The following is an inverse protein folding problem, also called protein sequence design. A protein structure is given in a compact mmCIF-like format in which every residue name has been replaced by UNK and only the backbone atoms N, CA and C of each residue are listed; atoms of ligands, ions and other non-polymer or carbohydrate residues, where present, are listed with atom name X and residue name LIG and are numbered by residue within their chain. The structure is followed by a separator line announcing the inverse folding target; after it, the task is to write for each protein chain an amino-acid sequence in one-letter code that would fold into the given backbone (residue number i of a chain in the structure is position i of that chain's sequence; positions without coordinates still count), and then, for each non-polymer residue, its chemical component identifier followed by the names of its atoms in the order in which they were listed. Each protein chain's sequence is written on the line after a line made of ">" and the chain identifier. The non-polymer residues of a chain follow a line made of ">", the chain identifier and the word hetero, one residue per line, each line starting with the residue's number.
data_IF_573218024295
#
_entry.id   IF_573218024295
#
_cell.length_a   1.000
_cell.length_b   1.000
_cell.length_c   1.000
_cell.angle_alpha   90.00
_cell.angle_beta   90.00
_cell.angle_gamma   90.00
#
_symmetry.space_group_name_H-M   'P 1'
#
loop_
_entity.id
_entity.type
_entity.pdbx_description
1 polymer ?
#
# COMPACT_ATOMS: atom_id res chain seq x y z
N UNK A 1 0.59 -1.36 28.41
CA UNK A 1 1.46 -1.56 27.03
C UNK A 1 1.85 -0.76 26.31
N UNK A 2 3.09 -1.03 25.79
CA UNK A 2 3.51 0.30 25.09
C UNK A 2 2.49 0.52 24.17
N UNK A 3 2.46 1.87 23.46
CA UNK A 3 1.60 2.49 22.29
C UNK A 3 2.20 3.38 21.19
N UNK A 4 2.93 2.58 20.58
CA UNK A 4 4.36 3.58 19.82
C UNK A 4 3.45 4.86 19.31
N UNK A 5 2.63 5.06 19.03
CA UNK A 5 1.86 6.75 18.78
C UNK A 5 1.75 7.45 19.89
N UNK A 6 1.43 7.22 20.88
CA UNK A 6 1.10 8.12 22.11
C UNK A 6 2.43 7.83 22.92
N UNK A 7 3.56 7.14 22.77
CA UNK A 7 4.89 6.91 23.69
C UNK A 7 5.73 7.95 22.47
N UNK A 8 5.49 8.81 21.21
CA UNK A 8 5.86 9.69 20.28
C UNK A 8 5.38 10.90 20.13
N UNK A 9 5.41 11.67 21.12
CA UNK A 9 4.66 12.55 21.06
C UNK A 9 5.18 13.74 19.89
N UNK A 10 6.36 13.63 19.62
CA UNK A 10 6.79 14.42 17.41
C UNK A 10 5.65 13.97 16.42
N UNK A 11 4.56 13.09 16.83
CA UNK A 11 3.86 13.01 15.40
C UNK A 11 2.10 14.14 15.83
N UNK A 12 2.41 14.87 17.13
CA UNK A 12 1.58 15.88 17.57
C UNK A 12 1.98 17.08 16.93
N UNK A 13 3.48 17.14 16.76
CA UNK A 13 3.40 18.59 15.85
C UNK A 13 2.86 18.15 14.50
N UNK A 14 3.02 17.19 14.01
CA UNK A 14 2.41 17.12 12.66
C UNK A 14 1.04 17.72 12.83
N UNK A 15 0.52 16.59 13.17
CA UNK A 15 -0.86 16.59 13.02
C UNK A 15 -1.94 18.14 13.92
N UNK A 16 -0.57 18.59 14.70
CA UNK A 16 -1.52 20.12 14.95
C UNK A 16 -1.16 21.13 13.94
N UNK A 17 0.14 20.69 13.08
CA UNK A 17 0.17 22.03 11.67
C UNK A 17 -0.74 22.60 11.25
N UNK A 18 -0.73 24.26 11.32
CA UNK A 18 -1.67 25.08 10.62
C UNK A 18 -2.39 24.85 9.35
N UNK A 19 -1.68 23.82 8.43
CA UNK A 19 -2.11 23.31 7.32
C UNK A 19 -2.74 22.22 7.14
N UNK A 20 -2.85 21.26 8.63
CA UNK A 20 -3.87 20.50 8.71
C UNK A 20 -5.70 20.48 8.36
N UNK A 21 -5.58 21.44 8.48
CA UNK A 21 -7.26 22.02 8.16
C UNK A 21 -7.62 22.01 6.67
N UNK A 22 -6.35 22.97 6.23
CA UNK A 22 -6.51 22.48 4.41
C UNK A 22 -6.45 21.22 4.08
N UNK A 23 -5.54 20.87 4.09
CA UNK A 23 -5.30 18.75 3.96
C UNK A 23 -6.51 18.71 4.11
N UNK A 24 -7.12 18.30 5.09
CA UNK A 24 -8.61 17.77 5.89
C UNK A 24 -9.38 18.12 4.72
N UNK A 25 -9.85 19.71 4.53
CA UNK A 25 -10.66 19.93 4.03
C UNK A 25 -10.69 19.45 2.43
N UNK A 26 -9.59 19.44 1.63
CA UNK A 26 -9.27 18.88 0.43
C UNK A 26 -9.68 17.41 0.11
N UNK A 27 -9.25 16.56 1.28
CA UNK A 27 -9.21 15.42 1.62
C UNK A 27 -10.42 14.51 1.46
N UNK A 28 -11.05 15.24 2.61
CA UNK A 28 -12.40 14.94 2.84
C UNK A 28 -13.82 15.89 1.32
N UNK A 29 -12.97 16.92 0.61
CA UNK A 29 -13.71 17.37 -0.29
C UNK A 29 -14.81 18.11 -0.15
N UNK A 30 -14.25 18.61 1.32
CA UNK A 30 -15.43 19.61 2.23
C UNK A 30 -16.53 18.80 2.88
N UNK A 31 -16.24 17.54 3.45
CA UNK A 31 -16.68 16.14 4.35
C UNK A 31 -17.92 16.01 3.14
N UNK A 32 -18.22 15.76 1.83
CA UNK A 32 -18.65 15.86 1.05
C UNK A 32 -19.87 14.28 1.38
N UNK A 33 -18.93 12.79 1.68
CA UNK A 33 -19.32 11.75 1.82
C UNK A 33 -19.99 11.47 3.58
N UNK A 34 -19.93 12.60 4.25
CA UNK A 34 -20.43 12.53 5.98
C UNK A 34 -21.43 12.10 5.97
N UNK A 35 -22.66 11.95 4.82
CA UNK A 35 -24.24 11.17 5.27
C UNK A 35 -23.75 10.18 3.93
N UNK A 36 -22.82 9.63 3.10
CA UNK A 36 -22.87 8.44 2.96
C UNK A 36 -21.74 7.26 3.34
N UNK A 37 -21.44 7.62 4.49
CA UNK A 37 -20.50 6.41 5.06
C UNK A 37 -20.78 6.80 6.64
N UNK A 38 -20.81 5.76 7.18
CA UNK A 38 -21.18 6.06 8.76
C UNK A 38 -20.12 6.92 9.49
N UNK A 39 -18.70 6.31 9.01
CA UNK A 39 -17.47 6.74 9.61
C UNK A 39 -16.90 7.98 8.53
N UNK A 40 -17.65 8.72 7.86
CA UNK A 40 -16.97 9.61 7.28
C UNK A 40 -16.90 11.15 8.14
N UNK A 41 -16.10 12.00 8.50
CA UNK A 41 -16.35 12.97 9.26
C UNK A 41 -17.47 13.73 9.26
N UNK A 42 -17.75 14.73 9.95
CA UNK A 42 -18.76 15.66 9.85
C UNK A 42 -18.34 17.00 9.61
N UNK A 43 -16.58 16.84 10.30
CA UNK A 43 -16.30 18.11 9.89
C UNK A 43 -14.48 18.25 10.84
N UNK A 44 -13.76 18.93 10.67
CA UNK A 44 -12.09 18.80 10.50
C UNK A 44 -12.26 18.81 12.05
N UNK A 45 -12.85 18.48 13.75
CA UNK A 45 -12.96 18.31 14.41
C UNK A 45 -12.62 16.77 14.48
N UNK A 46 -14.16 16.06 13.77
CA UNK A 46 -14.27 15.07 13.76
C UNK A 46 -13.09 14.03 13.29
N UNK A 47 -12.94 14.77 12.02
CA UNK A 47 -11.80 14.20 11.16
C UNK A 47 -10.20 13.94 11.83
N UNK A 48 -9.88 15.04 12.83
CA UNK A 48 -8.69 14.96 13.64
C UNK A 48 -9.05 13.74 14.70
N UNK A 49 -9.91 13.52 15.67
CA UNK A 49 -10.29 12.59 16.36
C UNK A 49 -10.00 11.52 15.49
N UNK A 50 -11.07 10.90 14.58
CA UNK A 50 -10.73 9.77 13.89
C UNK A 50 -9.44 9.13 13.54
N UNK A 51 -8.27 10.75 12.83
CA UNK A 51 -7.26 9.96 13.03
C UNK A 51 -6.39 9.42 13.83
N UNK A 52 -6.24 10.27 15.22
CA UNK A 52 -6.02 9.95 16.76
C UNK A 52 -6.40 9.14 16.88
N UNK A 53 -7.78 8.47 17.29
CA UNK A 53 -8.00 7.47 16.90
C UNK A 53 -7.92 5.92 16.50
N UNK A 54 -7.56 6.17 14.99
CA UNK A 54 -6.89 4.79 14.32
C UNK A 54 -5.14 5.40 14.17
N UNK A 55 -4.87 6.19 14.40
CA UNK A 55 -3.33 6.35 15.48
C UNK A 55 -3.02 5.35 16.24
N UNK A 56 -3.63 5.87 17.46
CA UNK A 56 -3.60 4.67 18.85
C UNK A 56 -3.62 3.38 18.45
N UNK A 57 -5.05 3.07 17.43
CA UNK A 57 -5.06 1.49 17.26
C UNK A 57 -3.52 1.08 16.83
N UNK A 58 -3.17 1.86 15.49
CA UNK A 58 -1.59 1.20 14.90
C UNK A 58 -0.86 1.21 16.05
N UNK A 59 -0.74 1.93 16.91
CA UNK A 59 0.46 2.24 17.88
C UNK A 59 0.30 1.15 18.89
N UNK A 60 -1.02 1.06 19.25
CA UNK A 60 -1.17 -0.48 20.14
C UNK A 60 -1.39 -1.84 19.18
N UNK A 61 -1.51 -2.08 17.91
CA UNK A 61 -0.71 -3.54 17.19
C UNK A 61 0.68 -3.47 17.75
N UNK A 62 0.76 -2.17 17.04
CA UNK A 62 2.47 -2.23 16.51
C UNK A 62 3.21 -2.82 17.99
N UNK A 63 2.64 -2.14 19.45
CA UNK A 63 3.44 -2.29 20.30
C UNK A 63 3.14 -3.57 21.05
N UNK A 64 2.30 -4.58 20.81
CA UNK A 64 1.71 -5.36 21.22
C UNK A 64 1.88 -6.93 20.68
N UNK A 65 1.66 -6.58 19.25
CA UNK A 65 1.59 -7.36 18.45
C UNK A 65 3.15 -7.53 17.40
N UNK A 66 3.44 -6.32 16.35
CA UNK A 66 4.26 -6.41 15.40
C UNK A 66 5.89 -6.30 16.37
N UNK A 67 5.95 -5.67 17.05
CA UNK A 67 7.18 -5.59 17.95
C UNK A 67 7.77 -6.99 18.47
N UNK A 68 6.91 -7.30 19.20
CA UNK A 68 7.10 -8.94 20.00
C UNK A 68 7.28 -10.12 18.50
N UNK A 69 6.60 -9.85 17.52
CA UNK A 69 6.68 -10.94 16.26
C UNK A 69 8.44 -10.34 16.01
N UNK A 70 9.06 -9.41 15.37
CA UNK A 70 9.85 -8.67 14.53
C UNK A 70 11.63 -9.78 14.83
N UNK A 71 11.95 -10.26 16.05
CA UNK A 71 12.73 -10.96 15.93
C UNK A 71 12.86 -12.31 15.80
N UNK A 72 11.66 -12.80 15.63
CA UNK A 72 11.12 -14.36 15.26
C UNK A 72 11.00 -14.21 13.56
N UNK A 73 10.36 -13.05 12.97
CA UNK A 73 10.32 -13.13 10.95
C UNK A 73 11.57 -12.75 10.97
N UNK A 74 12.49 -12.27 11.84
CA UNK A 74 13.70 -12.20 11.14
C UNK A 74 15.02 -13.90 11.49
N UNK A 75 14.10 -14.37 12.34
CA UNK A 75 14.85 -15.59 12.45
C UNK A 75 13.88 -16.99 11.49
N UNK A 76 12.92 -16.66 11.21
CA UNK A 76 12.01 -17.87 10.68
C UNK A 76 12.09 -17.49 8.92
N UNK A 77 12.17 -16.58 8.51
CA UNK A 77 11.59 -15.75 7.25
C UNK A 77 10.85 -16.35 5.84
N UNK A 78 10.53 -16.18 5.20
CA UNK A 78 9.57 -16.96 4.16
C UNK A 78 10.36 -17.59 3.64
N UNK A 79 9.49 -18.73 3.20
CA UNK A 79 9.90 -20.17 2.22
C UNK A 79 9.14 -20.21 0.92
N UNK A 80 9.85 -20.78 0.22
CA UNK A 80 9.39 -20.55 -1.09
C UNK A 80 9.63 -22.50 -1.63
N UNK A 81 8.29 -22.92 -2.06
CA UNK A 81 7.93 -23.88 -2.23
C UNK A 81 7.30 -23.69 -3.15
N UNK A 82 7.45 -24.80 -4.43
CA UNK A 82 7.05 -25.12 -5.77
C UNK A 82 6.91 -23.65 -6.44
N UNK A 83 7.62 -22.87 -6.59
CA UNK A 83 7.24 -21.33 -7.03
C UNK A 83 6.32 -20.45 -6.18
N UNK A 84 5.32 -20.79 -4.86
CA UNK A 84 5.00 -20.11 -3.86
C UNK A 84 5.86 -19.44 -3.03
N UNK A 85 5.54 -18.67 -2.04
CA UNK A 85 6.08 -17.86 -1.04
C UNK A 85 5.02 -18.41 -0.09
N UNK A 86 5.83 -18.89 1.30
CA UNK A 86 4.77 -18.74 2.15
C UNK A 86 5.32 -17.87 3.51
N UNK A 87 4.73 -16.53 4.24
CA UNK A 87 5.64 -15.83 4.91
C UNK A 87 5.88 -16.61 5.98
N UNK A 88 6.76 -15.97 6.83
CA UNK A 88 6.69 -16.56 8.31
C UNK A 88 5.32 -16.44 8.87
N UNK A 89 5.20 -17.42 9.84
CA UNK A 89 4.36 -17.38 10.54
C UNK A 89 3.64 -15.72 11.15
N UNK A 90 4.92 -15.28 12.00
CA UNK A 90 4.47 -14.32 12.29
C UNK A 90 4.30 -12.74 11.54
N UNK A 91 4.43 -12.70 10.57
CA UNK A 91 4.41 -12.20 9.53
C UNK A 91 2.86 -12.02 9.02
N UNK A 92 2.27 -13.22 9.19
CA UNK A 92 0.68 -13.62 8.33
C UNK A 92 -0.03 -12.71 9.64
N UNK A 93 0.26 -13.65 10.95
CA UNK A 93 -0.14 -12.95 12.18
C UNK A 93 -0.25 -11.10 12.47
N UNK A 94 1.05 -10.56 11.64
CA UNK A 94 1.01 -9.16 11.32
C UNK A 94 0.01 -8.49 10.78
N UNK A 95 0.32 -9.14 9.49
CA UNK A 95 -1.32 -8.72 7.84
C UNK A 95 -2.67 -9.35 8.73
N UNK A 96 -2.59 -10.34 9.48
CA UNK A 96 -4.34 -10.87 9.69
C UNK A 96 -4.60 -9.45 11.15
N UNK A 97 -3.66 -8.96 12.29
CA UNK A 97 -4.09 -8.26 12.95
C UNK A 97 -4.71 -7.04 12.10
N UNK A 98 -3.51 -6.45 11.00
CA UNK A 98 -3.98 -4.87 10.29
C UNK A 98 -4.95 -5.30 9.58
N UNK A 99 -5.43 -6.26 9.29
CA UNK A 99 -6.53 -6.63 7.89
C UNK A 99 -7.76 -6.61 9.39
N UNK A 100 -7.64 -7.30 10.44
CA UNK A 100 -9.27 -7.37 11.21
C UNK A 100 -9.39 -5.62 11.93
N UNK A 101 -8.37 -5.19 11.74
CA UNK A 101 -8.50 -3.68 12.18
C UNK A 101 -8.79 -2.46 11.13
N UNK A 102 -9.26 -3.86 9.83
CA UNK A 102 -9.48 -2.31 8.64
C UNK A 102 -8.39 -1.31 8.55
N UNK A 103 -7.19 -1.68 8.56
CA UNK A 103 -6.26 -0.98 8.46
C UNK A 103 -5.31 -0.90 6.85
N UNK A 104 -6.25 -1.54 6.48
CA UNK A 104 -5.86 -1.28 4.41
C UNK A 104 -6.63 -0.76 3.50
N UNK A 105 -5.93 -0.24 2.32
CA UNK A 105 -6.38 0.69 1.94
C UNK A 105 -6.55 1.95 2.61
N UNK A 106 -6.07 2.60 3.91
CA UNK A 106 -6.03 4.02 5.28
C UNK A 106 -6.35 5.33 4.18
N UNK A 107 -5.48 5.45 2.91
CA UNK A 107 -5.58 6.31 1.56
C UNK A 107 -6.52 6.40 0.54
N UNK A 108 -6.66 5.20 0.27
CA UNK A 108 -7.87 5.24 -0.62
C UNK A 108 -9.17 5.90 -0.49
N UNK A 109 -10.14 5.75 -1.25
CA UNK A 109 -11.66 6.74 -0.99
C UNK A 109 -12.35 5.43 -0.26
N UNK A 110 -13.24 6.09 0.30
CA UNK A 110 -14.34 5.40 1.07
C UNK A 110 -15.30 4.39 0.08
N UNK A 111 -15.70 4.72 -1.06
CA UNK A 111 -16.05 3.80 -2.47
C UNK A 111 -15.65 2.65 -2.37
N UNK A 112 -14.11 2.70 -2.28
CA UNK A 112 -13.14 1.54 -2.78
C UNK A 112 -12.77 0.51 -0.98
N UNK A 113 -13.41 0.86 0.12
CA UNK A 113 -13.20 0.12 1.24
C UNK A 113 -12.43 0.79 1.83
N UNK A 114 -12.20 2.09 1.68
CA UNK A 114 -10.37 2.76 2.46
C UNK A 114 -11.48 3.91 3.92
N UNK A 115 -10.49 4.59 4.54
CA UNK A 115 -10.55 5.27 5.19
C UNK A 115 -10.64 6.77 4.56
N UNK A 116 -10.21 6.71 3.85
CA UNK A 116 -9.58 8.38 2.78
C UNK A 116 -8.63 9.43 3.52
N UNK A 117 -7.35 8.43 3.99
CA UNK A 117 -6.96 9.18 5.50
C UNK A 117 -5.52 10.01 4.27
N UNK A 118 -5.79 11.58 4.94
CA UNK A 118 -4.56 12.14 3.96
C UNK A 118 -3.24 11.41 4.40
N UNK A 119 -1.97 12.13 3.38
CA UNK A 119 -0.86 11.46 3.28
C UNK A 119 -0.11 11.66 5.06
N UNK A 120 -0.61 12.94 5.70
CA UNK A 120 0.09 13.00 7.08
C UNK A 120 -0.34 12.10 7.99
N UNK A 121 -1.66 11.27 8.45
CA UNK A 121 -1.84 10.59 9.17
C UNK A 121 -1.21 9.02 8.70
N UNK A 122 -1.33 8.89 7.20
CA UNK A 122 -0.59 7.34 6.60
C UNK A 122 0.73 7.35 7.15
N UNK A 123 1.58 8.81 6.59
CA UNK A 123 2.81 8.74 6.93
C UNK A 123 3.32 8.25 8.12
N UNK A 124 2.56 8.42 9.39
CA UNK A 124 2.48 8.67 10.63
C UNK A 124 2.59 7.19 11.12
N UNK A 125 1.42 6.59 10.43
CA UNK A 125 1.21 5.15 10.59
C UNK A 125 2.48 4.52 9.71
N UNK A 126 2.90 4.73 8.48
CA UNK A 126 4.31 4.12 8.39
C UNK A 126 5.54 4.16 9.26
N UNK A 127 5.53 5.12 9.58
CA UNK A 127 6.89 5.36 10.67
C UNK A 127 6.44 4.37 12.21
N UNK A 128 5.44 4.36 12.63
CA UNK A 128 4.78 3.70 13.79
C UNK A 128 5.09 2.55 13.69
N UNK A 129 4.70 1.54 12.44
CA UNK A 129 4.90 -0.03 11.78
C UNK A 129 6.64 -0.25 11.57
N UNK A 130 6.83 0.70 11.05
CA UNK A 130 8.39 0.77 10.77
C UNK A 130 9.56 0.44 12.01
N UNK A 131 9.43 1.64 13.25
CA UNK A 131 9.71 1.49 14.43
C UNK A 131 9.36 0.25 14.70
N UNK A 132 8.55 -0.65 14.77
CA UNK A 132 7.95 -2.17 15.24
C UNK A 132 8.84 -3.17 14.31
N UNK A 133 8.39 -3.09 12.63
CA UNK A 133 9.24 -4.44 12.25
C UNK A 133 9.46 -3.11 11.20
N UNK A 134 10.59 -3.04 10.35
CA UNK A 134 10.56 -2.39 9.29
C UNK A 134 10.53 -3.56 8.04
N UNK A 135 10.57 -4.35 8.19
CA UNK A 135 10.57 -5.54 7.07
C UNK A 135 9.31 -5.63 6.35
N UNK A 136 8.58 -5.72 7.58
CA UNK A 136 6.71 -5.85 8.03
C UNK A 136 6.21 -4.77 6.99
N UNK A 137 6.86 -3.24 7.32
CA UNK A 137 6.21 -2.26 7.36
C UNK A 137 6.02 -2.27 5.34
N UNK A 138 7.51 -2.70 4.88
CA UNK A 138 7.48 -2.43 3.28
C UNK A 138 6.43 -3.73 2.89
N UNK A 139 6.03 -4.29 3.43
CA UNK A 139 5.03 -5.34 2.73
C UNK A 139 3.49 -4.83 2.86
N UNK A 140 3.58 -4.42 4.29
CA UNK A 140 2.25 -3.17 4.28
C UNK A 140 2.02 -2.42 3.40
N UNK A 141 2.95 -1.24 3.65
CA UNK A 141 3.28 -0.20 2.82
C UNK A 141 2.71 -0.45 1.10
N UNK A 142 3.11 -1.37 0.74
CA UNK A 142 2.73 -1.86 -0.69
C UNK A 142 1.52 -1.66 -1.43
N UNK A 143 0.29 -1.60 -0.57
CA UNK A 143 -0.89 -1.51 -0.97
C UNK A 143 -0.93 0.27 -1.18
N UNK A 144 0.50 0.92 -1.32
CA UNK A 144 0.61 2.34 -1.63
C UNK A 144 0.67 2.59 -3.20
N UNK A 145 0.62 1.08 -3.75
CA UNK A 145 0.59 0.55 -5.27
C UNK A 145 -0.53 0.61 -5.50
N UNK A 146 -1.66 0.79 -4.87
CA UNK A 146 -3.76 1.34 -4.95
C UNK A 146 -3.48 2.46 -5.94
N UNK A 147 -2.47 3.24 -5.05
CA UNK A 147 -2.17 4.78 -5.54
C UNK A 147 -2.32 5.09 -6.92
N UNK A 148 -1.45 4.35 -7.43
CA UNK A 148 -1.44 4.40 -8.76
C UNK A 148 -2.61 3.96 -9.83
N UNK A 149 -3.26 2.65 -9.08
CA UNK A 149 -4.26 2.07 -9.98
C UNK A 149 -5.57 3.17 -9.64
N UNK A 150 -5.93 4.51 -8.54
CA UNK A 150 -6.34 5.24 -8.12
C UNK A 150 -6.10 6.07 -9.39
N UNK A 151 -5.31 6.41 -9.58
CA UNK A 151 -4.69 7.87 -10.20
C UNK A 151 -4.79 7.30 -12.03
N UNK A 152 -4.18 6.29 -12.34
CA UNK A 152 -4.22 6.24 -13.84
C UNK A 152 -5.22 4.96 -14.41
N UNK A 153 -5.79 4.10 -13.80
CA UNK A 153 -6.21 3.24 -14.25
C UNK A 153 -7.34 3.76 -15.10
N UNK A 154 -8.57 2.77 -15.44
CA UNK A 154 -9.89 2.95 -15.63
C UNK A 154 -10.80 2.82 -14.50
N UNK A 155 -11.98 3.66 -14.69
CA UNK A 155 -12.98 2.89 -14.09
C UNK A 155 -13.04 1.66 -13.00
N UNK A 156 -13.63 0.82 -14.33
CA UNK A 156 -13.49 -0.82 -14.29
C UNK A 156 -12.36 -1.15 -13.61
N UNK A 157 -11.22 -0.66 -13.79
CA UNK A 157 -9.60 -1.35 -12.91
C UNK A 157 -10.04 -1.37 -11.82
N UNK A 158 -10.22 0.84 -11.23
CA UNK A 158 -10.13 0.82 -9.75
C UNK A 158 -11.34 0.28 -8.84
N UNK A 159 -12.38 0.04 -9.66
CA UNK A 159 -13.59 -0.62 -9.04
C UNK A 159 -13.29 -2.52 -8.56
N UNK A 160 -12.15 -3.25 -9.54
CA UNK A 160 -12.19 -4.48 -9.72
C UNK A 160 -10.96 -4.54 -8.56
N UNK A 161 -10.07 -3.25 -8.36
CA UNK A 161 -8.78 -4.09 -7.72
C UNK A 161 -8.46 -2.98 -6.46
N UNK A 162 -8.89 -2.02 -6.38
CA UNK A 162 -9.13 -1.11 -5.02
C UNK A 162 -9.82 -1.76 -4.10
N UNK A 163 -10.78 -2.30 -4.13
CA UNK A 163 -11.77 -3.20 -3.05
C UNK A 163 -10.86 -4.60 -2.61
N UNK A 164 -10.23 -4.79 -3.51
CA UNK A 164 -9.28 -6.34 -3.31
C UNK A 164 -8.16 -5.90 -2.22
N UNK A 165 -7.71 -4.90 -2.44
CA UNK A 165 -6.81 -4.97 -1.71
C UNK A 165 -6.98 -3.62 -0.35
N UNK A 166 -7.71 -3.19 -0.25
CA UNK A 166 -8.81 -2.66 1.34
C UNK A 166 -9.08 -4.16 1.91
N UNK A 167 -9.48 -5.05 1.06
CA UNK A 167 -9.67 -6.21 2.17
C UNK A 167 -8.68 -7.08 2.04
N UNK A 168 -7.22 -6.30 2.21
CA UNK A 168 -6.28 -7.25 2.61
C UNK A 168 -4.90 -7.67 2.18
N UNK A 169 -5.49 -7.86 0.64
CA UNK A 169 -4.67 -8.60 -0.98
C UNK A 169 -3.67 -7.69 -0.80
N UNK A 170 -2.76 -8.28 -1.46
CA UNK A 170 -0.91 -7.97 -0.96
C UNK A 170 -0.79 -7.45 -2.41
N UNK A 171 0.02 -6.04 -2.63
CA UNK A 171 0.66 -5.70 -3.66
C UNK A 171 1.67 -5.81 -3.85
N UNK A 172 2.49 -5.74 -5.12
CA UNK A 172 4.05 -5.27 -5.26
C UNK A 172 4.38 -4.72 -6.70
N UNK A 173 5.72 -4.36 -6.62
CA UNK A 173 5.93 -3.18 -7.86
C UNK A 173 7.01 -3.67 -8.64
N UNK A 174 6.57 -3.97 -9.72
CA UNK A 174 7.46 -4.82 -10.59
C UNK A 174 8.28 -4.50 -11.97
N UNK A 175 9.35 -3.65 -11.03
CA UNK A 175 10.08 -2.68 -11.97
C UNK A 175 11.63 -2.91 -12.14
N UNK A 176 12.45 -3.08 -11.63
CA UNK A 176 13.75 -3.92 -11.58
C UNK A 176 14.01 -4.95 -12.43
N UNK A 177 15.02 -5.10 -13.31
CA UNK A 177 15.56 -6.38 -14.37
C UNK A 177 17.01 -6.67 -13.78
N UNK A 178 17.58 -7.54 -13.74
CA UNK A 178 19.20 -7.84 -13.61
C UNK A 178 19.83 -6.80 -14.24
N UNK A 179 19.41 -6.38 -15.46
CA UNK A 179 20.24 -5.09 -15.98
C UNK A 179 19.76 -3.94 -16.28
N UNK A 180 18.51 -4.14 -15.41
CA UNK A 180 17.66 -2.61 -15.45
C UNK A 180 17.89 -2.31 -14.29
N UNK A 181 17.99 -1.80 -13.17
CA UNK A 181 17.97 -0.88 -12.16
C UNK A 181 17.50 0.76 -11.89
N UNK A 182 18.76 1.34 -11.84
CA UNK A 182 18.87 2.93 -11.70
C UNK A 182 18.55 3.66 -13.02
N UNK A 183 18.70 2.42 -13.94
CA UNK A 183 18.37 2.73 -15.56
C UNK A 183 17.00 2.61 -15.49
N UNK A 184 15.79 2.89 -15.60
CA UNK A 184 14.55 1.84 -15.36
C UNK A 184 13.90 2.05 -17.31
N UNK A 185 14.45 3.04 -17.93
CA UNK A 185 14.55 3.24 -19.43
C UNK A 185 14.88 1.83 -20.17
N UNK A 186 15.61 1.49 -19.44
CA UNK A 186 16.47 0.02 -20.38
C UNK A 186 15.58 -1.44 -19.91
N UNK A 187 14.44 -1.10 -19.53
CA UNK A 187 13.78 -2.23 -19.21
C UNK A 187 13.46 -2.45 -20.54
N UNK A 188 13.16 -4.22 -20.81
CA UNK A 188 13.44 -5.08 -21.84
C UNK A 188 12.52 -6.07 -21.31
N UNK A 189 11.83 -6.43 -20.65
CA UNK A 189 10.42 -7.23 -20.51
C UNK A 189 9.71 -6.82 -21.20
N UNK A 190 9.23 -7.56 -22.45
CA UNK A 190 8.48 -7.49 -23.01
C UNK A 190 6.63 -7.82 -23.25
N UNK A 191 5.91 -6.45 -22.97
CA UNK A 191 4.33 -6.94 -23.40
C UNK A 191 3.89 -6.87 -25.02
N UNK A 192 3.12 -7.90 -24.86
CA UNK A 192 2.42 -8.21 -26.37
C UNK A 192 0.86 -8.08 -26.08
N UNK A 193 0.50 -7.51 -27.08
CA UNK A 193 -1.03 -7.80 -26.88
C UNK A 193 -1.65 -8.81 -27.56
N UNK A 194 -2.30 -10.07 -27.38
CA UNK A 194 -2.75 -10.98 -27.98
C UNK A 194 -4.57 -10.40 -28.43
N UNK A 195 -5.32 -9.99 -29.54
CA UNK A 195 -6.39 -9.86 -30.04
C UNK A 195 -7.45 -10.82 -29.87
N UNK A 196 -6.92 -11.95 -29.89
CA UNK A 196 -7.44 -13.21 -29.93
C UNK A 196 -8.57 -13.44 -28.44
N UNK A 197 -7.50 -13.03 -27.62
CA UNK A 197 -7.64 -13.31 -26.36
C UNK A 197 -8.24 -12.02 -25.50
N UNK A 198 -7.80 -10.64 -25.94
CA UNK A 198 -8.66 -9.55 -25.36
C UNK A 198 -7.58 -8.72 -24.44
N UNK A 199 -6.15 -9.95 -23.78
CA UNK A 199 -4.99 -9.25 -23.09
C UNK A 199 -3.56 -9.48 -23.71
N UNK A 200 -3.24 -8.65 -22.85
CA UNK A 200 -1.36 -8.69 -22.72
C UNK A 200 -0.59 -9.56 -22.30
N UNK A 201 0.22 -10.22 -22.90
CA UNK A 201 0.85 -11.46 -22.37
C UNK A 201 2.50 -10.45 -21.96
N UNK A 202 3.28 -11.06 -21.06
CA UNK A 202 3.92 -10.45 -20.29
C UNK A 202 5.12 -11.21 -20.23
N UNK A 203 6.58 -11.35 -21.41
CA UNK A 203 7.53 -12.26 -20.91
C UNK A 203 8.96 -11.40 -20.81
N UNK A 204 9.75 -11.88 -19.59
CA UNK A 204 10.84 -11.32 -19.02
C UNK A 204 11.18 -11.82 -17.78
N UNK A 205 11.94 -11.38 -16.90
CA UNK A 205 12.54 -11.66 -15.78
C UNK A 205 12.47 -10.10 -15.08
N UNK A 206 11.89 -10.36 -14.13
CA UNK A 206 12.13 -8.86 -12.74
C UNK A 206 12.92 -9.73 -11.83
N UNK A 207 13.85 -8.98 -11.16
CA UNK A 207 14.37 -9.14 -9.67
C UNK A 207 14.43 -7.75 -8.90
N UNK A 208 14.62 -8.58 -7.93
CA UNK A 208 14.81 -7.41 -6.27
C UNK A 208 12.95 -6.64 -6.51
N UNK A 209 12.03 -7.99 -6.66
CA UNK A 209 10.57 -7.36 -5.98
C UNK A 209 10.48 -7.94 -4.85
N UNK A 210 10.28 -7.15 -3.91
CA UNK A 210 9.69 -6.91 -3.06
C UNK A 210 8.36 -7.41 -2.65
N UNK A 211 8.14 -8.37 -1.83
CA UNK A 211 6.47 -8.91 -1.75
C UNK A 211 5.99 -9.96 -3.27
N UNK A 212 7.21 -10.14 -4.13
CA UNK A 212 6.62 -10.61 -5.65
C UNK A 212 6.63 -11.73 -5.81
N UNK A 213 5.53 -12.52 -4.66
CA UNK A 213 4.75 -13.18 -4.89
C UNK A 213 3.19 -12.84 -4.27
N UNK A 214 3.04 -11.52 -4.37
CA UNK A 214 1.76 -10.83 -4.35
C UNK A 214 0.74 -11.24 -4.71
N UNK A 215 -0.77 -10.42 -4.16
CA UNK A 215 -1.57 -11.16 -4.96
C UNK A 215 -2.10 -10.59 -6.57
N UNK A 216 -1.69 -8.95 -6.19
CA UNK A 216 -2.03 -8.02 -7.45
C UNK A 216 -0.08 -7.65 -7.94
N UNK A 217 0.02 -7.19 -9.31
CA UNK A 217 1.46 -7.11 -9.18
C UNK A 217 1.18 -5.83 -10.07
N UNK A 218 1.96 -4.95 -9.99
CA UNK A 218 2.01 -3.30 -11.08
C UNK A 218 3.70 -3.60 -11.93
N UNK A 219 3.23 -3.98 -12.91
CA UNK A 219 4.63 -4.47 -13.77
C UNK A 219 4.83 -3.50 -14.55
N UNK A 220 6.22 -3.04 -14.71
CA UNK A 220 6.76 -1.95 -15.90
C UNK A 220 7.08 -3.21 -16.54
N UNK A 221 6.78 -2.73 -18.52
CA UNK A 221 6.81 -3.42 -18.96
C UNK A 221 7.24 -2.86 -20.95
N UNK A 222 8.15 -3.27 -21.46
CA UNK A 222 8.02 -2.56 -22.98
C UNK A 222 6.78 -2.85 -24.12
N UNK A 223 5.94 -2.11 -24.58
CA UNK A 223 4.64 -2.56 -25.19
C UNK A 223 5.21 -1.70 -26.49
N UNK A 224 6.12 -1.04 -26.81
CA UNK A 224 6.34 -0.09 -28.31
C UNK A 224 7.64 -0.89 -28.95
N UNK A 225 7.33 -1.87 -29.47
CA UNK A 225 8.52 -2.52 -30.65
C UNK A 225 9.65 -1.66 -30.62
N UNK A 226 10.68 -1.57 -30.55
CA UNK A 226 11.96 -1.18 -31.22
C UNK A 226 12.46 0.35 -30.33
N UNK A 227 11.48 0.80 -29.72
CA UNK A 227 11.69 1.97 -28.34
C UNK A 227 13.03 1.94 -27.30
N UNK A 228 13.74 2.13 -26.87
CA UNK A 228 15.30 2.32 -26.14
C UNK A 228 14.76 3.12 -25.07
N UNK A 229 13.57 3.77 -24.71
CA UNK A 229 13.62 4.80 -23.25
C UNK A 229 12.26 4.99 -22.70
N UNK A 230 12.30 5.35 -22.45
CA UNK A 230 10.89 5.27 -21.50
C UNK A 230 9.56 5.08 -21.72
N UNK A 231 9.73 6.02 -23.14
CA UNK A 231 8.33 6.80 -23.82
C UNK A 231 7.23 5.10 -24.03
N UNK A 232 8.39 3.90 -23.93
CA UNK A 232 7.80 3.10 -24.83
C UNK A 232 7.39 1.80 -24.08
N UNK A 233 7.72 1.91 -22.52
CA UNK A 233 7.39 0.98 -21.44
C UNK A 233 6.00 1.83 -21.34
N UNK A 234 5.27 0.55 -20.50
CA UNK A 234 3.81 0.80 -20.13
C UNK A 234 3.75 0.08 -18.59
N UNK A 235 2.57 0.65 -17.76
CA UNK A 235 2.40 -0.37 -16.77
C UNK A 235 0.92 -1.19 -16.46
N UNK A 236 1.64 -2.50 -16.15
CA UNK A 236 0.37 -3.10 -16.25
C UNK A 236 -0.03 -3.88 -15.19
N UNK A 237 -1.33 -3.80 -15.11
CA UNK A 237 -1.55 -4.76 -13.66
C UNK A 237 -1.47 -6.31 -13.93
N UNK A 238 -0.96 -7.40 -13.23
CA UNK A 238 -1.01 -8.86 -13.43
C UNK A 238 -1.71 -9.73 -11.95
#
# INVERSE_FOLDING_TARGET
>A
MANFYTDTPQFRHYLNHPLMKRIVELKERNYADKYTYDYAPMDFEDAMDSYDKILEVVGEICGDIIEPNAETVDHSGPTVTDGRVTYATPTQENLDALNKAELMGMAFPRRFGGLNFPMVPYMISADIVSRADASFQNIWMLQDCGETIYEFASDEQKNEYLPRVAKGETMSMDLTEPDAGSDLQAVMLKASYNEKEGQWYLNGVKRFITNGDADIHLVLARSEEGTKDARGLSMYVY
#
